data_IF_758091230029
#
_entry.id   IF_758091230029
#
_cell.length_a   1.000
_cell.length_b   1.000
_cell.length_c   1.000
_cell.angle_alpha   90.00
_cell.angle_beta   90.00
_cell.angle_gamma   90.00
#
_symmetry.space_group_name_H-M   'P 1'
#
loop_
_entity.id
_entity.type
_entity.pdbx_description
1 polymer ?
#
# COMPACT_ATOMS: atom_id res chain seq x y z
N UNK A 1 -8.50 15.07 12.26
CA UNK A 1 -7.58 15.04 11.13
C UNK A 1 -8.75 14.33 9.79
N UNK A 2 -8.44 15.38 9.25
CA UNK A 2 -9.29 15.53 8.13
C UNK A 2 -8.96 13.63 6.88
N UNK A 3 -7.83 13.54 7.00
CA UNK A 3 -7.55 12.38 6.47
C UNK A 3 -7.34 11.06 6.85
N UNK A 4 -7.80 11.18 8.40
CA UNK A 4 -8.10 9.91 8.85
C UNK A 4 -9.46 9.35 8.41
N UNK A 5 -10.07 10.34 8.43
CA UNK A 5 -11.80 9.89 8.12
C UNK A 5 -11.96 10.30 6.79
N UNK A 6 -11.01 10.36 5.55
CA UNK A 6 -11.45 10.11 4.65
C UNK A 6 -10.87 9.00 3.95
N UNK A 7 -9.78 8.30 5.03
CA UNK A 7 -9.57 6.76 4.54
C UNK A 7 -9.91 5.99 5.05
N UNK A 8 -11.37 6.25 6.37
CA UNK A 8 -12.14 5.28 6.76
C UNK A 8 -13.22 5.57 5.69
N UNK A 9 -13.23 6.50 5.42
CA UNK A 9 -14.98 6.66 4.35
C UNK A 9 -14.22 5.93 2.59
N UNK A 10 -13.10 6.25 2.75
CA UNK A 10 -12.56 4.94 1.52
C UNK A 10 -12.22 3.31 1.87
N UNK A 11 -12.21 2.62 2.70
CA UNK A 11 -12.44 1.90 3.45
C UNK A 11 -13.89 1.34 3.50
N UNK A 12 -14.62 1.88 3.87
CA UNK A 12 -16.01 1.47 4.15
C UNK A 12 -16.80 1.23 2.91
N UNK A 13 -15.90 2.29 2.04
CA UNK A 13 -16.91 2.16 0.45
C UNK A 13 -16.02 0.93 -0.18
N UNK A 14 -14.87 0.51 0.18
CA UNK A 14 -14.04 -0.14 -0.27
C UNK A 14 -13.38 -0.41 -1.57
N UNK A 15 -13.30 1.40 -1.55
CA UNK A 15 -11.99 1.55 -2.12
C UNK A 15 -10.83 1.17 -1.63
N UNK A 16 -10.37 0.89 -0.73
CA UNK A 16 -8.75 0.45 -0.18
C UNK A 16 -9.05 -1.55 -0.41
N UNK A 17 -10.01 -1.95 -1.07
CA UNK A 17 -9.93 -3.59 -1.00
C UNK A 17 -8.91 -4.22 -1.81
N UNK A 18 -8.05 -2.97 -2.86
CA UNK A 18 -7.09 -3.38 -3.60
C UNK A 18 -5.88 -3.26 -2.51
N UNK A 19 -5.46 -2.60 -1.89
CA UNK A 19 -4.78 -2.37 -0.91
C UNK A 19 -4.80 -3.54 0.19
N UNK A 20 -5.58 -4.00 0.59
CA UNK A 20 -5.83 -5.03 1.36
C UNK A 20 -5.48 -6.54 0.50
N UNK A 21 -6.05 -6.49 -0.57
CA UNK A 21 -5.68 -7.76 -1.34
C UNK A 21 -3.78 -7.74 -1.42
N UNK A 22 -3.69 -6.86 -2.13
CA UNK A 22 -1.92 -6.35 -2.02
C UNK A 22 -1.41 -6.86 -1.38
N UNK A 23 -1.52 -6.33 -0.04
CA UNK A 23 -0.99 -6.53 1.55
C UNK A 23 -1.02 -7.99 1.45
N UNK A 24 -2.38 -9.36 1.21
CA UNK A 24 -2.19 -10.16 2.10
C UNK A 24 -1.47 -11.19 0.90
N UNK A 25 -1.37 -10.61 -0.70
CA UNK A 25 -0.60 -11.35 -1.64
C UNK A 25 0.85 -11.05 -1.30
N UNK A 26 1.01 -9.88 -0.89
CA UNK A 26 2.62 -9.68 -0.17
C UNK A 26 3.18 -10.31 1.00
N UNK A 27 2.62 -10.36 1.98
CA UNK A 27 3.00 -10.98 3.11
C UNK A 27 2.90 -12.78 2.99
N UNK A 28 1.82 -13.41 2.00
CA UNK A 28 1.76 -14.45 1.45
C UNK A 28 3.17 -14.82 0.80
N UNK A 29 3.58 -13.74 -0.40
CA UNK A 29 4.49 -13.78 -1.02
C UNK A 29 6.04 -13.85 -0.78
N UNK A 30 6.40 -13.39 0.28
CA UNK A 30 7.53 -12.52 1.34
C UNK A 30 7.26 -13.46 2.49
N UNK A 31 6.79 -14.45 2.88
CA UNK A 31 6.94 -14.43 4.16
C UNK A 31 7.86 -15.14 4.74
N UNK A 32 8.59 -15.92 4.10
CA UNK A 32 9.98 -16.56 4.55
C UNK A 32 10.63 -14.91 4.66
N UNK A 33 10.64 -14.09 3.43
CA UNK A 33 11.87 -13.06 3.49
C UNK A 33 11.52 -12.33 5.02
N UNK A 34 10.20 -12.26 5.14
CA UNK A 34 9.86 -11.26 6.35
C UNK A 34 10.28 -12.33 7.83
N UNK A 35 10.43 -13.43 7.85
CA UNK A 35 10.44 -14.28 9.06
C UNK A 35 12.07 -14.03 9.04
N UNK A 36 13.03 -14.09 7.94
CA UNK A 36 14.63 -13.79 8.13
C UNK A 36 14.65 -12.59 8.06
N UNK A 37 14.25 -11.98 8.04
CA UNK A 37 14.46 -10.34 8.29
C UNK A 37 14.26 -10.21 9.49
N UNK A 38 13.35 -10.41 10.35
CA UNK A 38 12.87 -10.56 11.86
C UNK A 38 14.19 -10.97 12.49
N UNK A 39 14.68 -12.49 12.39
CA UNK A 39 15.53 -13.04 13.12
C UNK A 39 17.14 -11.88 12.89
N UNK A 40 17.36 -11.64 11.89
CA UNK A 40 18.43 -11.38 10.89
C UNK A 40 18.82 -10.14 11.66
N UNK A 41 17.75 -9.14 11.41
CA UNK A 41 17.60 -7.93 11.78
C UNK A 41 17.02 -7.17 13.08
N UNK A 42 16.02 -7.54 12.75
CA UNK A 42 15.40 -7.26 13.70
C UNK A 42 15.45 -7.71 15.62
N UNK A 43 15.77 -8.62 16.25
CA UNK A 43 16.27 -9.46 16.94
C UNK A 43 17.63 -8.80 17.19
N UNK A 44 18.59 -8.75 16.45
CA UNK A 44 19.99 -8.80 16.78
C UNK A 44 19.82 -7.26 17.16
N UNK A 45 18.99 -6.10 16.59
CA UNK A 45 19.08 -4.36 16.91
C UNK A 45 18.23 -4.30 18.54
N UNK A 46 17.23 -4.81 18.35
CA UNK A 46 15.87 -4.72 19.55
C UNK A 46 15.94 -6.16 20.37
N UNK A 47 16.34 -7.10 20.45
CA UNK A 47 16.36 -8.26 21.33
C UNK A 47 15.62 -9.14 21.32
N UNK A 48 14.68 -9.65 21.94
CA UNK A 48 13.90 -10.88 21.90
C UNK A 48 12.90 -10.72 21.51
N UNK A 49 11.91 -9.15 21.83
CA UNK A 49 11.02 -9.18 21.86
C UNK A 49 10.19 -8.45 20.14
N UNK A 50 10.51 -9.07 19.23
CA UNK A 50 10.48 -8.61 17.95
C UNK A 50 8.98 -9.08 17.77
N UNK A 51 7.93 -8.74 17.54
CA UNK A 51 6.91 -8.80 17.07
C UNK A 51 6.35 -9.39 15.83
N UNK A 52 5.89 -10.26 15.35
CA UNK A 52 5.34 -10.44 14.02
C UNK A 52 4.55 -9.03 13.02
N UNK A 53 3.86 -8.36 13.85
CA UNK A 53 3.46 -7.19 13.28
C UNK A 53 4.35 -6.29 12.90
N UNK A 54 5.69 -6.29 13.71
CA UNK A 54 6.66 -5.11 13.94
C UNK A 54 7.65 -5.56 12.81
N UNK A 55 7.95 -7.33 12.64
CA UNK A 55 8.54 -7.55 11.56
C UNK A 55 7.79 -7.38 10.09
N UNK A 56 6.63 -7.28 9.98
CA UNK A 56 5.36 -7.05 8.68
C UNK A 56 6.00 -5.60 8.72
N UNK A 57 5.80 -4.65 9.54
CA UNK A 57 5.80 -3.30 8.72
C UNK A 57 7.24 -2.93 8.63
N UNK A 58 8.42 -3.57 9.66
CA UNK A 58 9.81 -2.80 9.33
C UNK A 58 9.36 -3.69 7.95
N UNK A 59 9.72 -4.84 7.31
CA UNK A 59 9.95 -5.32 6.55
C UNK A 59 9.27 -4.58 5.21
N UNK A 60 7.92 -4.17 4.95
CA UNK A 60 6.74 -3.26 4.34
C UNK A 60 8.03 -1.82 4.20
N UNK A 61 8.59 -1.48 5.10
CA UNK A 61 9.50 -0.31 5.06
C UNK A 61 10.51 -0.64 4.30
N UNK A 62 11.55 -1.93 4.48
CA UNK A 62 12.36 -2.11 3.53
C UNK A 62 12.07 -1.70 2.45
N UNK A 63 11.22 -2.73 1.89
CA UNK A 63 10.98 -3.08 0.64
C UNK A 63 10.50 -1.50 -0.13
N UNK A 64 9.71 -0.98 0.65
CA UNK A 64 9.45 0.24 0.41
C UNK A 64 8.10 0.33 -1.18
N UNK A 65 7.49 -0.65 -1.24
CA UNK A 65 6.53 -0.83 -1.86
C UNK A 65 5.90 -2.47 -1.52
N UNK A 66 4.53 -2.34 -1.75
CA UNK A 66 3.76 -3.85 -1.11
C UNK A 66 3.56 -4.49 -3.01
N UNK A 67 3.00 -3.36 -3.81
CA UNK A 67 2.49 -3.79 -5.39
C UNK A 67 3.26 -2.96 -6.00
N UNK A 68 4.41 -2.78 -6.93
CA UNK A 68 4.69 -1.61 -7.70
C UNK A 68 3.97 -1.60 -8.91
N UNK A 69 3.42 -2.68 -9.53
CA UNK A 69 2.71 -2.85 -10.89
C UNK A 69 1.70 -1.90 -10.47
N UNK A 70 1.04 -2.59 -9.42
CA UNK A 70 -0.37 -1.56 -8.78
C UNK A 70 -0.65 -0.45 -8.94
N UNK A 71 0.82 0.35 -7.88
CA UNK A 71 0.85 1.59 -7.27
C UNK A 71 1.48 2.29 -8.90
N UNK A 72 2.15 2.27 -10.13
CA UNK A 72 2.32 2.35 -11.56
C UNK A 72 0.45 2.60 -11.65
N UNK A 73 0.56 1.44 -12.07
CA UNK A 73 -1.41 1.44 -12.69
C UNK A 73 -1.98 2.69 -12.25
N UNK A 74 -2.18 2.86 -11.11
CA UNK A 74 -2.90 3.45 -9.89
C UNK A 74 -2.35 5.11 -10.46
N UNK A 75 -0.77 5.44 -9.96
CA UNK A 75 -0.46 6.88 -10.96
C UNK A 75 -0.63 7.09 -12.00
N UNK A 76 -0.98 5.88 -13.33
CA UNK A 76 -0.75 6.75 -14.52
C UNK A 76 -2.65 6.73 -15.01
N UNK A 77 -3.11 6.18 -13.76
CA UNK A 77 -5.38 6.29 -13.98
C UNK A 77 -5.12 8.01 -13.37
N UNK A 78 -4.23 8.22 -12.30
CA UNK A 78 -4.24 9.82 -12.06
C UNK A 78 -3.56 10.47 -13.08
N UNK A 79 -3.07 10.07 -13.78
CA UNK A 79 -2.33 10.78 -15.37
C UNK A 79 -3.50 11.20 -15.97
N UNK A 80 -3.93 9.79 -16.62
CA UNK A 80 -4.87 9.73 -17.38
C UNK A 80 -6.32 10.82 -16.95
N UNK A 81 -6.47 11.01 -16.05
CA UNK A 81 -7.80 11.58 -15.35
C UNK A 81 -7.55 13.17 -15.43
N UNK A 82 -5.69 13.79 -15.22
CA UNK A 82 -5.56 15.02 -15.18
C UNK A 82 -5.52 15.63 -17.05
N UNK A 83 -5.19 14.49 -17.71
CA UNK A 83 -4.88 14.55 -19.36
C UNK A 83 -6.52 15.39 -19.62
N UNK A 84 -7.56 14.03 -19.13
CA UNK A 84 -8.85 14.31 -19.56
C UNK A 84 -9.16 15.74 -18.60
N UNK A 85 -9.15 15.94 -17.41
CA UNK A 85 -9.76 17.43 -17.37
C UNK A 85 -9.22 18.53 -17.84
N UNK A 86 -7.67 18.54 -18.03
CA UNK A 86 -7.21 19.81 -19.02
C UNK A 86 -8.02 20.02 -20.80
N UNK A 87 -8.26 18.21 -21.13
CA UNK A 87 -8.44 18.50 -22.48
C UNK A 87 -10.44 19.40 -22.14
N UNK A 88 -10.99 18.73 -21.06
CA UNK A 88 -12.52 19.55 -21.02
C UNK A 88 -12.41 21.02 -20.70
N UNK A 89 -11.27 21.42 -20.08
CA UNK A 89 -10.80 23.08 -19.64
C UNK A 89 -10.51 23.61 -20.84
N UNK A 90 -10.61 23.10 -22.51
CA UNK A 90 -9.79 23.69 -23.43
C UNK A 90 -8.29 24.17 -24.13
N UNK A 91 -7.25 23.52 -23.06
CA UNK A 91 -6.03 23.93 -22.52
C UNK A 91 -5.38 23.54 -23.60
N UNK A 92 -6.26 23.51 -25.04
CA UNK A 92 -5.44 22.94 -26.15
C UNK A 92 -4.84 21.79 -26.76
N UNK A 93 -4.46 20.99 -27.76
CA UNK A 93 -3.25 19.84 -27.40
C UNK A 93 -2.12 20.03 -26.63
N UNK A 94 -2.35 20.28 -25.36
CA UNK A 94 -0.83 19.25 -24.41
C UNK A 94 -0.50 18.56 -24.69
N UNK A 95 0.73 18.15 -25.09
CA UNK A 95 1.73 17.32 -24.90
C UNK A 95 1.06 15.95 -23.68
N UNK A 96 0.54 14.93 -23.87
CA UNK A 96 -0.04 13.61 -22.67
C UNK A 96 1.90 13.64 -22.13
N UNK A 97 2.83 13.76 -22.19
CA UNK A 97 3.84 13.67 -21.74
C UNK A 97 4.15 14.88 -20.92
N UNK A 98 4.29 16.15 -21.22
CA UNK A 98 4.03 17.02 -20.70
C UNK A 98 3.64 17.66 -19.39
N UNK A 99 1.97 17.10 -19.59
CA UNK A 99 0.95 16.73 -18.45
C UNK A 99 1.70 15.87 -17.50
N UNK A 100 1.94 14.64 -18.00
CA UNK A 100 2.59 13.31 -17.53
C UNK A 100 3.41 14.08 -16.48
N UNK A 101 4.84 15.09 -17.18
CA UNK A 101 5.67 15.68 -15.64
C UNK A 101 4.92 16.08 -15.20
N UNK A 102 4.39 17.38 -15.41
CA UNK A 102 3.99 18.09 -14.70
C UNK A 102 3.29 17.77 -13.16
N UNK A 103 2.22 16.81 -13.68
CA UNK A 103 1.73 16.02 -12.86
C UNK A 103 2.94 15.41 -11.67
N UNK A 104 3.58 14.80 -11.97
CA UNK A 104 4.39 13.75 -11.37
C UNK A 104 5.53 15.08 -10.65
N UNK A 105 5.62 15.91 -10.90
CA UNK A 105 6.55 17.39 -10.30
C UNK A 105 5.14 17.79 -8.84
N UNK A 106 4.15 17.98 -9.12
CA UNK A 106 2.90 18.85 -8.76
C UNK A 106 2.71 17.82 -7.53
N UNK A 107 2.39 16.61 -7.82
CA UNK A 107 1.00 15.73 -6.92
C UNK A 107 2.18 14.20 -6.75
N UNK A 108 2.84 14.06 -7.19
CA UNK A 108 3.87 12.58 -6.92
C UNK A 108 4.40 12.34 -5.23
N UNK A 109 4.85 13.15 -4.68
CA UNK A 109 4.83 13.25 -3.60
C UNK A 109 3.50 12.98 -2.68
N UNK A 110 2.85 13.83 -2.57
CA UNK A 110 1.60 13.90 -1.90
C UNK A 110 0.56 12.32 -2.10
N UNK A 111 0.47 12.31 -3.33
CA UNK A 111 -0.02 11.03 -3.72
C UNK A 111 0.94 9.27 -3.10
N UNK A 112 2.38 9.87 -3.38
CA UNK A 112 3.18 8.41 -2.52
C UNK A 112 3.19 8.78 -0.72
N UNK A 113 2.72 9.38 -0.17
CA UNK A 113 2.25 10.01 1.20
C UNK A 113 0.92 9.38 1.79
N UNK A 114 -0.13 10.14 0.94
CA UNK A 114 -1.22 9.11 0.69
C UNK A 114 -1.15 7.85 0.98
N UNK A 115 -0.37 7.24 0.02
CA UNK A 115 -0.39 5.94 -0.18
C UNK A 115 -0.04 5.25 0.88
N UNK A 116 1.22 5.99 1.10
CA UNK A 116 1.68 5.24 2.82
C UNK A 116 0.66 5.19 3.64
N UNK A 117 0.25 6.13 4.05
CA UNK A 117 -0.97 6.01 4.76
C UNK A 117 -1.83 4.99 5.04
N UNK A 118 -2.30 5.13 3.69
CA UNK A 118 -3.72 4.14 3.02
C UNK A 118 -2.87 2.92 3.15
N UNK A 119 -1.38 2.59 3.46
CA UNK A 119 -1.44 0.66 3.59
C UNK A 119 -1.43 0.95 4.97
N UNK A 120 -0.77 1.51 5.99
CA UNK A 120 -0.21 1.59 7.05
C UNK A 120 -2.04 1.63 8.18
N UNK A 121 -2.84 2.24 7.23
CA UNK A 121 -4.40 1.67 7.60
C UNK A 121 -4.98 0.85 7.08
N UNK A 122 -4.90 0.14 6.41
CA UNK A 122 -4.97 -0.79 5.53
C UNK A 122 -4.82 -2.15 6.39
N UNK A 123 -3.61 -2.28 6.80
CA UNK A 123 -2.77 -2.54 7.26
C UNK A 123 -3.16 -3.14 8.63
N UNK A 124 -3.25 -1.84 9.47
CA UNK A 124 -4.61 -2.43 10.77
C UNK A 124 -5.28 -2.91 11.32
N UNK A 125 -6.63 -2.58 9.73
CA UNK A 125 -7.81 -3.20 9.65
C UNK A 125 -7.44 -4.56 9.69
N UNK A 126 -6.65 -5.01 8.58
CA UNK A 126 -6.49 -6.64 8.49
C UNK A 126 -5.45 -7.23 9.03
N UNK A 127 -5.12 -6.61 9.92
CA UNK A 127 -3.92 -7.20 10.81
C UNK A 127 -4.15 -8.79 11.46
N UNK A 128 -4.83 -9.61 12.03
CA UNK A 128 -5.20 -10.71 12.52
C UNK A 128 -4.94 -11.34 11.45
N UNK A 129 -5.42 -11.22 10.20
CA UNK A 129 -5.28 -12.12 8.79
C UNK A 129 -3.80 -12.19 8.32
N UNK A 130 -3.56 -10.99 8.40
CA UNK A 130 -1.79 -10.63 7.86
C UNK A 130 -0.80 -11.91 8.85
N UNK A 131 -1.08 -11.79 10.32
CA UNK A 131 -0.51 -12.39 11.38
C UNK A 131 -0.68 -13.81 10.99
N UNK A 132 -2.22 -14.46 10.62
CA UNK A 132 -2.53 -15.80 10.82
C UNK A 132 -1.59 -15.83 9.30
N UNK A 133 -1.71 -15.57 8.52
CA UNK A 133 -0.67 -15.63 6.96
C UNK A 133 1.22 -16.13 7.49
N UNK A 134 1.62 -15.27 8.34
CA UNK A 134 2.67 -14.80 8.91
C UNK A 134 3.14 -16.24 9.16
N UNK A 135 2.04 -16.79 10.33
CA UNK A 135 2.06 -18.43 11.21
C UNK A 135 1.85 -19.10 9.96
N UNK A 136 1.45 -19.08 9.42
CA UNK A 136 1.06 -20.51 8.30
C UNK A 136 -0.54 -20.83 9.15
N UNK A 137 -1.11 -20.72 9.76
CA UNK A 137 -2.33 -20.94 9.85
C UNK A 137 -3.12 -20.64 8.96
N UNK A 138 -3.35 -21.40 8.24
CA UNK A 138 -4.41 -21.85 7.14
C UNK A 138 -5.53 -21.85 7.39
N UNK A 139 -6.13 -20.26 7.13
CA UNK A 139 -7.82 -19.87 7.06
C UNK A 139 -8.70 -20.76 6.96
N UNK A 140 -9.03 -22.23 7.50
CA UNK A 140 -10.07 -23.10 7.32
C UNK A 140 -10.96 -22.34 7.84
N UNK A 141 -12.17 -21.79 6.86
CA UNK A 141 -13.37 -21.21 7.22
C UNK A 141 -13.91 -22.62 7.65
N UNK A 142 -14.23 -22.76 9.28
CA UNK A 142 -15.30 -23.70 9.37
C UNK A 142 -16.29 -23.55 8.98
N UNK A 143 -16.65 -23.87 7.76
CA UNK A 143 -18.09 -23.67 7.74
C UNK A 143 -18.56 -25.07 8.18
N UNK A 144 -19.42 -24.80 9.17
CA UNK A 144 -20.62 -25.53 9.69
C UNK A 144 -21.75 -24.44 9.92
#
# INVERSE_FOLDING_TARGET
MPELEELKTEWESGRLSAIARDLVEFVRNHRMDILDYREAHLKKLRGAQVTDDLAIRMYILQVRSISPQGEIRDQLKEIEQEVWYRGERGEGQLDRQQIAREWCMRHAPGWRDHRVMAIVYVLEKIKDQLLAILRGENGHSSSA
#
